data_IF_312074914756
#
_entry.id   IF_312074914756
#
_cell.length_a   1.000
_cell.length_b   1.000
_cell.length_c   1.000
_cell.angle_alpha   90.00
_cell.angle_beta   90.00
_cell.angle_gamma   90.00
#
_symmetry.space_group_name_H-M   'P 1'
#
loop_
_entity.id
_entity.type
_entity.pdbx_description
1 polymer ?
#
# COMPACT_ATOMS: atom_id res chain seq x y z
N UNK A 1 -2.61 -35.36 1.61
CA UNK A 1 -2.45 -33.83 1.33
C UNK A 1 -2.91 -33.64 -0.06
N UNK A 2 -3.95 -33.05 -0.21
CA UNK A 2 -4.60 -32.25 -1.43
C UNK A 2 -3.81 -31.36 -2.46
N UNK A 3 -3.66 -31.99 -3.55
CA UNK A 3 -2.93 -30.52 -4.48
C UNK A 3 -3.31 -29.47 -4.93
N UNK A 4 -4.09 -29.33 -4.13
CA UNK A 4 -5.43 -27.96 -4.79
C UNK A 4 -5.07 -27.03 -3.98
N UNK A 5 -3.79 -26.87 -2.38
CA UNK A 5 -3.36 -26.11 -1.68
C UNK A 5 -2.39 -25.80 -2.10
N UNK A 6 -2.37 -24.73 -3.35
CA UNK A 6 -0.95 -24.03 -3.51
C UNK A 6 -0.56 -23.23 -1.90
N UNK A 7 0.47 -23.43 -1.09
CA UNK A 7 0.41 -22.75 -0.38
C UNK A 7 1.08 -21.63 -0.64
N UNK A 8 1.09 -20.35 -0.10
CA UNK A 8 2.56 -19.43 -0.25
C UNK A 8 3.62 -19.91 -0.16
N UNK A 9 4.04 -20.53 -1.85
CA UNK A 9 5.42 -21.01 -1.93
C UNK A 9 6.59 -21.35 -0.55
N UNK A 10 5.86 -22.41 0.06
CA UNK A 10 7.40 -22.80 1.16
C UNK A 10 8.78 -22.41 0.19
N UNK A 11 9.65 -22.28 0.61
CA UNK A 11 11.10 -22.32 -0.42
C UNK A 11 10.97 -24.05 -0.11
N UNK A 12 11.33 -24.36 -1.43
CA UNK A 12 11.40 -25.86 -1.87
C UNK A 12 12.05 -26.63 -0.05
N UNK A 13 11.65 -27.57 0.09
CA UNK A 13 12.01 -28.27 1.34
C UNK A 13 13.41 -28.80 1.00
N UNK A 14 14.33 -28.13 1.53
CA UNK A 14 15.60 -28.81 1.46
C UNK A 14 15.42 -30.07 1.41
N UNK A 15 16.57 -30.83 0.42
CA UNK A 15 16.49 -32.33 -0.10
C UNK A 15 16.57 -32.86 0.76
N UNK A 16 16.01 -33.59 1.00
CA UNK A 16 16.28 -34.81 2.22
C UNK A 16 17.83 -35.21 1.73
N UNK A 17 18.68 -35.38 1.40
CA UNK A 17 19.88 -35.73 1.26
C UNK A 17 20.74 -35.00 0.73
N UNK A 18 20.13 -33.26 1.08
CA UNK A 18 21.69 -32.01 0.95
C UNK A 18 21.87 -31.62 2.21
N UNK A 19 23.23 -31.71 2.27
CA UNK A 19 24.18 -31.41 3.40
C UNK A 19 23.68 -29.36 4.01
N UNK A 20 23.81 -28.95 4.98
CA UNK A 20 23.28 -28.07 5.36
C UNK A 20 23.35 -26.93 4.04
N UNK A 21 22.49 -26.27 3.68
CA UNK A 21 22.16 -25.16 2.78
C UNK A 21 23.19 -24.36 2.91
N UNK A 22 24.34 -23.88 1.68
CA UNK A 22 25.55 -23.21 1.68
C UNK A 22 24.78 -21.62 1.59
N UNK A 23 23.24 -21.37 1.57
CA UNK A 23 22.82 -20.36 1.78
C UNK A 23 22.36 -19.78 2.35
N UNK A 24 22.97 -18.76 3.35
CA UNK A 24 22.59 -18.13 4.41
C UNK A 24 20.41 -17.61 4.87
N UNK A 25 20.14 -17.66 6.02
CA UNK A 25 18.81 -17.36 6.39
C UNK A 25 18.04 -16.22 5.45
N UNK A 26 16.62 -16.77 4.67
CA UNK A 26 15.76 -16.17 4.04
C UNK A 26 15.69 -15.06 4.84
N UNK A 27 16.28 -13.76 4.21
CA UNK A 27 15.71 -12.18 4.76
C UNK A 27 14.62 -12.00 4.82
N UNK A 28 13.80 -11.91 3.74
CA UNK A 28 12.46 -11.92 3.11
C UNK A 28 11.62 -12.58 2.70
N UNK A 29 10.35 -13.40 3.32
CA UNK A 29 9.24 -14.15 2.26
C UNK A 29 9.17 -13.24 1.00
N UNK A 30 8.77 -14.36 -0.03
CA UNK A 30 7.57 -13.58 -1.11
C UNK A 30 6.68 -12.55 -0.99
N UNK A 31 6.24 -11.60 -1.07
CA UNK A 31 5.15 -11.07 -0.82
C UNK A 31 3.72 -11.77 -1.13
N UNK A 32 3.18 -11.55 0.13
CA UNK A 32 1.77 -12.51 0.12
C UNK A 32 0.66 -12.12 -0.92
N UNK A 33 0.36 -10.20 -1.21
CA UNK A 33 0.17 -9.54 -2.65
C UNK A 33 0.05 -10.12 -3.43
N UNK A 34 1.54 -10.63 -3.79
CA UNK A 34 2.18 -11.19 -5.45
C UNK A 34 1.34 -12.66 -5.33
N UNK A 35 1.97 -12.98 -4.43
CA UNK A 35 1.71 -14.79 -4.32
C UNK A 35 0.34 -14.72 -4.48
N UNK A 36 -0.49 -13.68 -4.30
CA UNK A 36 -2.18 -13.83 -4.36
C UNK A 36 -2.46 -13.66 -6.02
N UNK A 37 -1.71 -12.44 -6.12
CA UNK A 37 -1.60 -12.34 -7.84
C UNK A 37 -1.32 -13.60 -8.76
N UNK A 38 -0.32 -14.34 -8.61
CA UNK A 38 -0.06 -15.63 -8.98
C UNK A 38 -0.88 -16.74 -9.09
N UNK A 39 -1.34 -16.89 -7.79
CA UNK A 39 -2.71 -17.67 -7.80
C UNK A 39 -3.51 -17.34 -8.60
N UNK A 40 -4.41 -16.18 -8.05
CA UNK A 40 -5.45 -15.77 -8.93
C UNK A 40 -5.07 -16.01 -10.87
N UNK A 41 -4.53 -15.70 -11.19
CA UNK A 41 -3.19 -15.78 -12.84
C UNK A 41 -3.58 -17.37 -12.90
N UNK A 42 -2.99 -18.26 -12.29
CA UNK A 42 -2.95 -19.65 -11.96
C UNK A 42 -4.61 -20.40 -11.97
N UNK A 43 -5.70 -19.70 -11.44
CA UNK A 43 -7.07 -20.01 -11.50
C UNK A 43 -7.53 -19.68 -12.57
N UNK A 44 -7.60 -18.65 -13.46
CA UNK A 44 -7.79 -18.06 -14.34
C UNK A 44 -7.68 -18.69 -15.63
N UNK A 45 -6.35 -19.08 -15.63
CA UNK A 45 -5.62 -20.02 -16.77
C UNK A 45 -5.86 -21.56 -17.00
N UNK A 46 -6.92 -22.08 -15.55
CA UNK A 46 -7.61 -23.42 -15.65
C UNK A 46 -9.05 -23.16 -15.92
N UNK A 47 -9.48 -21.90 -16.25
CA UNK A 47 -10.83 -21.43 -16.45
C UNK A 47 -11.59 -21.77 -14.82
N UNK A 48 -10.98 -21.89 -13.68
CA UNK A 48 -11.78 -21.82 -12.95
C UNK A 48 -11.90 -20.14 -12.19
N UNK A 49 -13.53 -20.20 -11.17
CA UNK A 49 -14.03 -18.54 -11.06
C UNK A 49 -12.83 -17.50 -10.07
N UNK A 50 -12.84 -16.63 -10.21
CA UNK A 50 -12.04 -15.63 -9.83
C UNK A 50 -12.97 -14.64 -9.19
N UNK A 51 -13.01 -13.85 -8.22
CA UNK A 51 -13.22 -12.81 -7.73
C UNK A 51 -11.93 -12.24 -7.01
N UNK A 52 -11.52 -11.40 -7.53
CA UNK A 52 -9.67 -10.74 -7.67
C UNK A 52 -10.14 -9.54 -6.66
N UNK A 53 -10.04 -9.83 -5.08
CA UNK A 53 -9.96 -9.03 -3.99
C UNK A 53 -8.84 -8.79 -3.03
N UNK A 54 -8.24 -9.54 -3.68
CA UNK A 54 -6.79 -9.99 -3.04
C UNK A 54 -5.71 -8.36 -3.30
N UNK A 55 -5.50 -8.08 -4.57
CA UNK A 55 -4.35 -7.42 -5.10
C UNK A 55 -4.62 -6.46 -4.96
N UNK A 56 -3.83 -5.75 -4.50
CA UNK A 56 -4.26 -3.86 -4.31
C UNK A 56 -3.81 -3.06 -5.47
N UNK A 57 -4.03 -3.16 -6.45
CA UNK A 57 -4.08 -2.31 -7.77
C UNK A 57 -5.18 -1.31 -7.87
N UNK A 58 -4.68 0.13 -8.33
CA UNK A 58 -6.10 0.62 -8.67
C UNK A 58 -7.21 -0.01 -9.98
N UNK A 59 -6.78 -0.81 -11.11
CA UNK A 59 -7.76 -1.36 -11.59
C UNK A 59 -8.04 -0.58 -12.84
N UNK A 60 -7.35 0.43 -13.22
CA UNK A 60 -7.81 1.72 -14.05
C UNK A 60 -7.31 1.69 -15.25
N UNK A 61 -7.18 1.64 -16.61
CA UNK A 61 -6.80 2.02 -17.57
C UNK A 61 -5.74 3.31 -18.03
N UNK A 62 -4.35 3.97 -18.36
CA UNK A 62 -3.80 4.80 -18.44
C UNK A 62 -4.25 5.66 -19.24
N UNK A 63 -4.46 7.47 -18.60
CA UNK A 63 -4.54 7.85 -19.09
C UNK A 63 -4.66 8.62 -20.28
N UNK A 64 -4.88 8.77 -21.58
CA UNK A 64 -4.72 8.67 -22.77
C UNK A 64 -3.24 9.95 -23.33
N UNK A 65 -3.44 11.49 -22.16
CA UNK A 65 -2.28 12.12 -22.07
C UNK A 65 -1.32 12.21 -21.37
N UNK A 66 -1.07 11.02 -20.57
CA UNK A 66 -0.33 10.17 -20.47
C UNK A 66 0.41 9.07 -21.20
N UNK A 67 -0.29 8.38 -21.51
CA UNK A 67 0.47 7.51 -22.94
C UNK A 67 1.06 8.51 -24.00
N UNK A 68 0.48 9.15 -24.72
CA UNK A 68 1.18 10.31 -25.79
C UNK A 68 2.47 11.05 -24.80
N UNK A 69 2.29 11.83 -23.77
CA UNK A 69 3.73 11.96 -23.02
C UNK A 69 4.78 10.78 -23.02
N UNK A 70 4.06 9.73 -22.42
CA UNK A 70 5.28 8.37 -22.53
C UNK A 70 5.96 8.12 -23.95
N UNK A 71 4.73 7.78 -24.59
CA UNK A 71 5.09 7.87 -26.23
C UNK A 71 6.53 8.75 -26.87
N UNK A 72 6.38 10.28 -26.40
CA UNK A 72 7.08 11.31 -27.19
C UNK A 72 8.30 11.60 -26.46
N UNK A 73 8.60 10.89 -25.28
CA UNK A 73 10.00 10.51 -24.72
C UNK A 73 10.57 9.38 -24.93
N UNK A 74 10.20 8.27 -25.58
CA UNK A 74 10.45 6.86 -26.02
C UNK A 74 11.54 6.78 -26.29
N UNK A 75 12.33 7.96 -27.25
CA UNK A 75 13.90 7.65 -27.54
C UNK A 75 14.76 8.21 -26.57
N UNK A 76 14.31 8.73 -25.26
CA UNK A 76 15.29 9.00 -24.44
C UNK A 76 15.85 7.72 -23.56
N UNK A 77 17.24 7.12 -24.15
CA UNK A 77 17.64 6.38 -24.04
C UNK A 77 19.16 6.10 -23.08
N UNK A 78 18.88 7.68 -22.64
CA UNK A 78 20.66 8.05 -21.36
C UNK A 78 20.00 7.95 -20.57
N UNK A 79 20.58 7.76 -19.16
CA UNK A 79 21.08 7.88 -17.86
C UNK A 79 20.21 8.88 -17.42
N UNK A 80 19.67 9.52 -16.47
CA UNK A 80 19.53 10.78 -16.01
C UNK A 80 20.13 10.82 -14.51
N UNK A 81 19.76 11.92 -14.03
CA UNK A 81 20.59 11.78 -12.76
C UNK A 81 20.08 11.35 -11.68
N UNK A 82 20.52 10.97 -10.68
CA UNK A 82 20.23 9.62 -9.81
C UNK A 82 18.69 10.60 -8.73
N UNK A 83 18.76 11.77 -8.89
CA UNK A 83 17.47 12.35 -8.07
C UNK A 83 16.38 12.47 -9.02
N UNK A 84 16.61 12.02 -10.02
CA UNK A 84 15.43 12.17 -11.11
C UNK A 84 15.92 13.55 -12.16
N UNK A 85 15.40 13.74 -13.60
CA UNK A 85 15.17 14.94 -13.70
C UNK A 85 14.96 16.08 -13.10
N UNK A 86 15.28 17.29 -13.33
CA UNK A 86 14.91 18.31 -12.81
C UNK A 86 13.06 18.62 -13.53
N UNK A 87 12.59 18.78 -14.74
CA UNK A 87 11.35 19.06 -15.11
C UNK A 87 10.30 17.91 -14.12
N UNK A 88 10.93 16.78 -13.46
CA UNK A 88 9.92 16.04 -12.68
C UNK A 88 9.96 16.92 -11.21
N UNK A 89 11.36 16.67 -10.54
CA UNK A 89 11.68 16.95 -9.31
C UNK A 89 11.05 18.65 -9.04
N UNK A 90 10.55 19.46 -10.15
CA UNK A 90 10.20 20.81 -9.96
C UNK A 90 8.30 20.69 -10.12
N UNK A 91 7.87 19.70 -10.97
CA UNK A 91 6.54 19.43 -11.07
C UNK A 91 6.02 19.03 -9.60
N UNK A 92 6.71 17.62 -9.21
CA UNK A 92 6.56 17.26 -7.57
C UNK A 92 6.74 18.11 -6.37
N UNK A 93 7.76 19.24 -6.40
CA UNK A 93 7.92 20.44 -5.84
C UNK A 93 6.51 21.40 -6.04
N UNK A 94 6.34 21.75 -6.97
CA UNK A 94 5.10 22.57 -7.09
C UNK A 94 3.42 21.45 -6.90
N UNK A 95 3.58 20.19 -6.73
CA UNK A 95 2.27 19.30 -5.84
C UNK A 95 2.75 19.38 -4.49
N UNK A 96 3.08 19.44 -4.10
CA UNK A 96 3.46 19.58 -2.63
C UNK A 96 3.10 20.69 -2.29
N UNK A 97 3.66 22.28 -3.15
CA UNK A 97 3.22 23.82 -2.84
C UNK A 97 1.71 23.81 -3.04
N UNK A 98 1.15 22.94 -4.22
CA UNK A 98 -0.75 23.44 -4.01
C UNK A 98 -1.15 22.87 -3.34
N UNK A 99 -0.66 21.39 -1.91
CA UNK A 99 -0.90 21.25 -1.13
C UNK A 99 -0.55 21.99 0.53
N UNK A 100 -0.64 23.05 0.18
CA UNK A 100 0.12 24.14 1.34
C UNK A 100 1.72 24.02 1.90
N UNK A 101 2.47 22.32 1.17
CA UNK A 101 3.51 22.50 1.87
C UNK A 101 4.74 23.29 0.75
N UNK A 102 5.08 24.13 1.29
CA UNK A 102 6.20 25.11 0.09
C UNK A 102 7.69 24.38 0.09
N UNK A 103 7.99 23.38 -1.18
CA UNK A 103 8.93 22.24 -1.47
C UNK A 103 10.17 22.66 -2.41
N UNK A 104 10.84 22.80 -2.10
CA UNK A 104 12.61 23.22 -3.28
C UNK A 104 12.40 21.82 -3.65
N UNK A 105 12.78 21.99 -5.37
CA UNK A 105 12.98 21.07 -6.00
C UNK A 105 13.84 19.83 -5.43
N UNK A 106 14.82 20.78 -5.24
CA UNK A 106 16.23 19.98 -4.43
C UNK A 106 16.04 19.20 -2.71
N UNK A 107 14.71 19.30 -2.77
CA UNK A 107 14.27 18.26 -1.78
C UNK A 107 13.61 17.10 -2.31
N UNK A 108 13.63 17.36 -3.88
CA UNK A 108 12.91 16.07 -4.33
C UNK A 108 14.11 15.14 -4.78
N UNK A 109 13.61 13.82 -4.43
CA UNK A 109 14.50 12.49 -5.15
C UNK A 109 13.08 11.64 -5.63
N UNK A 110 13.25 11.58 -6.63
CA UNK A 110 12.28 10.73 -7.71
C UNK A 110 13.27 8.76 -7.35
N UNK A 111 12.21 7.95 -7.70
CA UNK A 111 12.35 6.54 -7.22
C UNK A 111 11.77 5.57 -8.01
N UNK A 112 11.96 4.19 -8.80
CA UNK A 112 11.11 3.62 -9.71
C UNK A 112 10.04 2.52 -8.68
N UNK A 113 9.51 3.65 -8.30
CA UNK A 113 8.36 3.80 -7.65
C UNK A 113 8.31 3.55 -6.27
N UNK A 114 7.15 3.98 -5.16
CA UNK A 114 7.91 4.67 -4.00
C UNK A 114 7.99 3.49 -2.92
N UNK A 115 7.77 2.15 -3.23
CA UNK A 115 8.50 0.56 -2.99
C UNK A 115 10.35 0.73 -2.78
N UNK A 116 10.75 1.46 -3.78
CA UNK A 116 12.21 1.31 -3.83
C UNK A 116 12.67 2.16 -2.89
N UNK A 117 11.90 3.71 -3.25
CA UNK A 117 12.47 5.01 -2.15
C UNK A 117 11.81 4.66 -0.83
N UNK A 118 10.94 4.01 0.12
CA UNK A 118 10.65 3.36 0.83
C UNK A 118 12.10 2.50 1.30
N UNK A 119 12.87 1.27 0.68
CA UNK A 119 13.38 0.56 1.00
C UNK A 119 15.17 1.52 0.99
N UNK A 120 15.11 2.79 0.30
CA UNK A 120 16.10 3.53 0.42
C UNK A 120 16.00 3.79 1.36
N UNK A 121 15.21 4.82 1.73
CA UNK A 121 15.26 5.51 3.03
C UNK A 121 15.91 4.94 3.83
N UNK A 122 15.26 3.91 4.75
CA UNK A 122 15.31 2.65 6.00
C UNK A 122 16.86 2.28 5.36
N UNK A 123 17.33 2.48 4.71
CA UNK A 123 18.81 1.94 4.40
C UNK A 123 19.82 3.31 4.77
N UNK A 124 19.33 4.07 4.08
CA UNK A 124 19.93 5.52 4.04
C UNK A 124 20.07 6.05 5.45
N UNK A 125 18.61 5.72 6.37
CA UNK A 125 18.59 6.54 7.79
C UNK A 125 18.99 5.55 8.98
N UNK A 126 19.30 4.04 8.67
CA UNK A 126 19.64 2.79 9.56
C UNK A 126 18.79 2.78 10.94
N UNK A 127 19.45 2.21 11.83
CA UNK A 127 19.07 1.61 12.75
C UNK A 127 17.62 0.81 12.81
N UNK A 128 16.71 0.51 14.07
CA UNK A 128 15.44 0.26 14.05
C UNK A 128 14.30 0.94 13.26
N UNK A 129 13.01 0.40 13.00
CA UNK A 129 12.29 0.73 12.12
C UNK A 129 10.70 1.03 13.21
N UNK A 130 10.15 1.28 13.39
CA UNK A 130 8.95 1.51 14.22
C UNK A 130 7.25 1.06 13.03
N UNK A 131 7.16 0.11 12.91
CA UNK A 131 6.30 0.29 11.89
C UNK A 131 4.63 0.04 12.82
N UNK A 132 3.43 0.28 12.08
CA UNK A 132 1.85 0.40 12.59
C UNK A 132 1.43 -1.39 12.47
N UNK A 133 1.16 -1.23 13.01
CA UNK A 133 0.08 -3.30 13.46
C UNK A 133 -1.02 -2.90 13.02
N UNK A 134 -1.73 -3.40 12.71
CA UNK A 134 -1.40 -3.69 10.21
C UNK A 134 -1.20 -2.64 10.40
N UNK A 135 -0.39 -3.06 9.43
CA UNK A 135 0.56 -2.20 8.20
C UNK A 135 0.80 -3.10 6.77
N UNK A 136 1.14 -2.12 5.93
CA UNK A 136 1.47 -2.83 4.64
C UNK A 136 2.79 -3.46 4.58
N UNK A 137 2.59 -4.93 4.37
CA UNK A 137 3.19 -5.93 4.58
C UNK A 137 5.02 -6.06 3.75
N UNK A 138 5.09 -5.03 2.93
CA UNK A 138 6.22 -4.74 2.64
C UNK A 138 7.04 -3.74 3.55
N UNK A 139 6.93 -3.06 4.40
CA UNK A 139 8.02 -2.24 5.40
C UNK A 139 8.08 -3.08 6.17
N UNK A 140 7.78 -3.90 7.21
CA UNK A 140 8.77 -5.10 7.65
C UNK A 140 9.66 -5.86 7.21
N UNK A 141 9.60 -6.44 5.73
CA UNK A 141 10.49 -6.88 4.92
C UNK A 141 11.61 -6.47 4.44
N UNK A 142 11.56 -5.09 4.09
CA UNK A 142 11.80 -3.89 3.70
C UNK A 142 13.04 -3.66 4.84
N UNK A 143 12.84 -3.46 6.00
CA UNK A 143 13.57 -3.22 7.40
C UNK A 143 14.70 -4.33 7.45
N UNK A 144 13.98 -5.60 7.10
CA UNK A 144 14.53 -6.98 7.48
C UNK A 144 16.10 -6.77 6.00
N UNK A 145 15.50 -6.99 4.84
CA UNK A 145 16.38 -7.10 3.98
C UNK A 145 17.59 -5.59 3.59
N UNK A 146 17.66 -4.43 4.40
CA UNK A 146 18.28 -3.67 5.17
C UNK A 146 19.05 -3.47 5.86
N UNK A 147 18.81 -4.85 6.60
CA UNK A 147 19.73 -5.70 7.72
C UNK A 147 18.76 -4.71 9.00
N UNK A 148 18.14 -4.43 9.13
CA UNK A 148 17.46 -3.55 10.34
C UNK A 148 16.16 -4.36 11.00
N UNK A 149 15.73 -4.21 12.24
CA UNK A 149 15.13 -4.79 13.54
C UNK A 149 13.98 -3.74 13.02
N UNK A 150 12.56 -4.69 12.71
CA UNK A 150 11.54 -4.07 12.41
C UNK A 150 10.01 -4.36 13.40
N UNK A 151 10.03 -3.41 14.28
CA UNK A 151 9.31 -2.95 15.74
C UNK A 151 7.71 -2.87 15.24
N UNK A 152 7.15 -4.08 15.36
CA UNK A 152 5.55 -4.15 15.29
C UNK A 152 5.06 -3.07 16.15
N UNK A 153 4.37 -2.15 16.16
CA UNK A 153 3.77 -1.48 17.35
C UNK A 153 1.77 -1.55 16.85
N UNK A 154 1.62 -1.53 18.46
CA UNK A 154 0.13 -1.32 17.80
C UNK A 154 -1.01 -0.03 17.69
N UNK A 155 -1.71 0.02 16.47
CA UNK A 155 -1.88 1.48 16.09
C UNK A 155 -3.37 1.35 15.51
N UNK A 156 -3.90 2.15 14.73
CA UNK A 156 -4.87 1.89 13.93
C UNK A 156 -4.74 3.54 12.85
N UNK A 157 -5.56 2.98 11.45
CA UNK A 157 -5.59 4.10 10.22
C UNK A 157 -3.87 4.44 9.91
N UNK A 158 -3.13 3.09 9.96
CA UNK A 158 -1.73 3.42 9.34
C UNK A 158 -0.85 4.43 10.41
N UNK A 159 -1.32 4.34 11.77
CA UNK A 159 -0.33 5.04 12.79
C UNK A 159 -0.23 4.62 13.71
N UNK A 160 0.89 4.19 14.55
CA UNK A 160 1.17 3.78 15.73
C UNK A 160 0.28 4.09 17.08
N UNK A 161 0.49 3.62 17.75
CA UNK A 161 -0.48 4.50 19.28
C UNK A 161 1.19 5.01 19.64
N UNK A 162 0.45 5.98 19.90
CA UNK A 162 1.70 7.05 20.81
C UNK A 162 2.37 6.33 22.01
N UNK A 163 1.48 5.82 23.01
CA UNK A 163 1.82 5.88 24.56
C UNK A 163 3.03 4.10 24.16
N UNK A 164 2.46 3.28 23.14
CA UNK A 164 3.01 1.77 22.84
C UNK A 164 4.56 2.17 21.71
N UNK A 165 4.37 3.25 21.23
CA UNK A 165 6.08 4.11 20.23
C UNK A 165 6.66 4.07 21.37
N UNK A 166 6.43 4.92 22.26
CA UNK A 166 7.26 5.64 22.79
C UNK A 166 8.01 4.38 23.73
N UNK A 167 6.69 3.25 24.59
CA UNK A 167 7.87 1.94 25.12
C UNK A 167 8.45 1.56 23.97
N UNK A 168 7.85 1.19 22.85
CA UNK A 168 9.29 -0.20 22.08
C UNK A 168 10.61 0.82 21.90
N UNK A 169 10.33 2.02 21.47
CA UNK A 169 11.25 3.33 21.50
C UNK A 169 12.37 3.14 22.33
N UNK A 170 11.70 3.29 23.39
CA UNK A 170 12.21 2.75 25.08
C UNK A 170 13.50 1.79 25.22
N UNK A 171 12.22 0.71 25.35
CA UNK A 171 13.09 -0.97 25.23
C UNK A 171 13.99 -0.74 24.41
N UNK A 172 13.75 -0.73 22.85
CA UNK A 172 15.11 -0.99 22.12
C UNK A 172 16.02 -0.21 22.44
N UNK A 173 16.12 1.24 23.02
CA UNK A 173 17.21 1.98 23.23
C UNK A 173 18.31 1.19 24.66
N UNK A 174 17.25 0.65 25.24
CA UNK A 174 17.60 -0.03 26.34
C UNK A 174 18.56 -1.34 25.99
N UNK A 175 18.20 -1.79 25.21
CA UNK A 175 18.73 -3.28 24.16
C UNK A 175 19.82 -3.19 23.12
N UNK A 176 20.18 -1.64 23.19
CA UNK A 176 21.16 -1.60 22.36
C UNK A 176 21.14 -1.27 20.86
N UNK A 177 19.83 -1.57 20.55
CA UNK A 177 19.11 -1.45 18.99
C UNK A 177 17.86 -0.87 19.11
N UNK A 178 18.75 0.72 19.20
CA UNK A 178 17.39 2.13 19.13
C UNK A 178 17.04 1.57 17.53
N UNK A 179 15.73 2.68 17.66
CA UNK A 179 14.55 2.50 16.72
C UNK A 179 15.22 4.25 16.57
N UNK A 180 15.43 4.51 14.96
CA UNK A 180 15.49 5.86 14.39
C UNK A 180 14.78 6.23 13.61
N UNK A 181 13.66 5.12 12.99
CA UNK A 181 12.70 5.78 11.97
C UNK A 181 11.00 5.61 12.72
N UNK A 182 10.27 5.76 12.37
CA UNK A 182 8.88 4.93 12.15
C UNK A 182 8.41 5.19 10.82
N UNK A 183 7.74 4.40 10.52
CA UNK A 183 7.01 4.44 9.43
C UNK A 183 5.27 4.89 9.82
N UNK A 184 4.41 5.61 8.82
CA UNK A 184 3.14 5.87 8.81
C UNK A 184 2.60 5.48 7.37
N UNK A 185 1.29 5.02 7.13
CA UNK A 185 0.83 5.43 6.28
C UNK A 185 -0.54 6.04 6.00
N UNK A 186 -0.58 7.17 5.18
CA UNK A 186 -1.85 8.26 5.08
C UNK A 186 -2.55 8.39 3.78
N UNK A 187 -3.71 8.03 3.29
CA UNK A 187 -4.64 7.39 4.27
C UNK A 187 -4.28 5.72 4.28
N UNK A 188 -4.95 4.61 5.28
CA UNK A 188 -4.28 3.02 5.65
C UNK A 188 -4.29 2.41 4.03
N UNK A 189 -2.97 1.38 4.14
CA UNK A 189 -3.51 -0.37 3.79
C UNK A 189 -2.77 -0.98 4.56
N UNK A 190 -3.43 -1.61 5.55
CA UNK A 190 -4.55 -2.41 4.58
C UNK A 190 -5.89 -2.19 4.84
N UNK A 191 -6.11 -0.91 5.93
CA UNK A 191 -7.89 -0.70 6.37
C UNK A 191 -8.24 0.01 5.61
N UNK A 192 -7.94 1.00 4.76
CA UNK A 192 -8.66 2.05 4.40
C UNK A 192 -9.69 3.19 5.00
N UNK A 193 -8.69 2.81 6.22
CA UNK A 193 -9.32 4.18 7.36
C UNK A 193 -8.51 5.21 6.89
N UNK A 194 -8.43 6.42 7.29
CA UNK A 194 -7.57 7.68 7.90
C UNK A 194 -7.77 7.76 9.13
N UNK A 195 -6.27 8.16 9.67
CA UNK A 195 -6.29 8.88 11.10
C UNK A 195 -6.51 9.84 11.20
N UNK A 196 -6.87 10.43 12.32
CA UNK A 196 -7.11 11.72 12.95
C UNK A 196 -6.09 12.47 13.59
N UNK A 197 -6.39 13.94 12.99
CA UNK A 197 -5.27 15.06 13.11
C UNK A 197 -4.58 14.80 14.89
N UNK A 198 -5.10 14.52 15.15
CA UNK A 198 -4.98 14.27 16.64
C UNK A 198 -4.01 13.33 16.85
N UNK A 199 -4.19 11.98 16.29
CA UNK A 199 -3.43 10.16 16.50
C UNK A 199 -1.98 11.15 15.71
N UNK A 200 -2.22 11.70 14.79
CA UNK A 200 -1.00 12.34 14.15
C UNK A 200 -0.03 13.23 14.52
N UNK A 201 -0.67 14.27 15.47
CA UNK A 201 0.07 15.11 16.20
C UNK A 201 0.82 14.19 17.25
N UNK A 202 -0.02 13.09 18.06
CA UNK A 202 0.51 12.53 19.18
C UNK A 202 1.45 11.44 18.77
N UNK A 203 1.65 11.59 17.42
CA UNK A 203 2.87 10.33 16.89
C UNK A 203 4.23 11.38 16.98
N UNK A 204 3.89 12.44 15.81
CA UNK A 204 4.95 13.57 16.13
C UNK A 204 5.54 14.39 17.48
N UNK A 205 4.62 14.28 18.18
CA UNK A 205 5.61 14.47 19.86
C UNK A 205 6.15 13.47 19.88
N UNK A 206 5.94 11.96 19.74
CA UNK A 206 7.09 11.05 20.26
C UNK A 206 7.71 11.16 19.53
N UNK A 207 7.99 11.11 17.89
CA UNK A 207 9.29 11.07 17.17
C UNK A 207 9.96 12.41 17.83
N UNK A 208 9.41 13.58 18.20
CA UNK A 208 10.32 14.81 18.46
C UNK A 208 10.84 14.64 20.00
N UNK A 209 10.45 13.66 20.68
CA UNK A 209 11.21 13.84 21.84
C UNK A 209 12.06 12.47 21.83
N UNK A 210 12.00 11.49 21.17
CA UNK A 210 13.08 10.12 20.73
C UNK A 210 13.96 10.44 19.66
N UNK A 211 13.96 11.71 18.70
CA UNK A 211 14.85 11.78 17.77
C UNK A 211 14.73 10.94 16.28
N UNK A 212 12.82 10.56 16.31
CA UNK A 212 12.81 9.74 15.24
C UNK A 212 12.78 10.30 13.69
N UNK A 213 12.85 9.77 12.96
CA UNK A 213 12.89 10.50 11.77
C UNK A 213 11.39 9.76 11.11
N UNK A 214 10.71 10.23 10.32
CA UNK A 214 9.11 9.99 10.48
C UNK A 214 9.14 9.68 8.99
N UNK A 215 8.71 8.59 8.66
CA UNK A 215 8.69 8.05 6.97
C UNK A 215 6.81 8.32 6.54
N UNK A 216 6.33 9.35 6.03
CA UNK A 216 5.29 9.09 5.27
C UNK A 216 4.64 8.68 4.15
N UNK A 217 4.53 7.17 4.38
CA UNK A 217 4.01 6.99 2.95
C UNK A 217 2.16 7.29 2.34
N UNK A 218 2.37 8.75 1.92
CA UNK A 218 0.80 8.98 1.25
C UNK A 218 0.65 8.87 -0.11
N UNK A 219 0.96 7.58 -0.30
CA UNK A 219 0.37 7.22 -2.04
C UNK A 219 -1.25 7.12 -2.31
N UNK A 220 -1.76 7.33 -1.30
CA UNK A 220 -3.35 7.17 -1.42
C UNK A 220 -3.89 8.65 -1.15
N UNK A 221 -2.79 9.68 -0.24
CA UNK A 221 -3.71 10.79 -0.62
C UNK A 221 -4.61 11.27 -1.34
N UNK A 222 -4.30 11.06 -2.38
CA UNK A 222 -5.40 11.89 -3.51
C UNK A 222 -6.67 11.20 -3.62
N UNK A 223 -6.78 9.83 -3.35
CA UNK A 223 -7.92 8.80 -2.95
C UNK A 223 -8.60 8.76 -2.00
N UNK A 224 -8.98 9.85 -0.71
CA UNK A 224 -9.66 10.18 0.19
C UNK A 224 -11.27 10.30 -0.34
N UNK A 225 -12.14 9.55 -0.05
CA UNK A 225 -13.21 9.30 -0.26
C UNK A 225 -13.99 10.76 -0.43
N UNK A 226 -13.73 11.62 0.79
CA UNK A 226 -14.49 12.70 1.17
C UNK A 226 -13.53 13.95 1.30
N UNK A 227 -13.72 14.92 0.55
CA UNK A 227 -12.91 15.86 0.22
C UNK A 227 -12.98 16.86 1.69
N UNK A 228 -14.35 16.79 2.31
CA UNK A 228 -14.31 17.49 3.32
C UNK A 228 -13.58 16.99 4.74
N UNK A 229 -13.58 15.42 4.58
CA UNK A 229 -12.95 15.08 5.85
C UNK A 229 -11.43 15.67 5.95
N UNK A 230 -11.01 15.93 7.09
CA UNK A 230 -9.67 16.96 7.59
C UNK A 230 -8.56 15.83 7.18
N UNK A 231 -7.38 16.03 6.33
CA UNK A 231 -6.10 15.51 6.63
C UNK A 231 -5.29 15.58 7.19
N UNK A 232 -3.97 15.11 7.92
CA UNK A 232 -3.11 15.37 8.60
C UNK A 232 -1.91 15.12 7.79
N UNK A 233 -1.05 15.31 7.31
CA UNK A 233 0.16 14.77 6.93
C UNK A 233 1.35 15.32 8.57
N UNK A 234 2.21 14.15 8.66
CA UNK A 234 2.71 14.32 9.64
C UNK A 234 3.94 15.85 9.36
N UNK A 235 4.11 16.32 8.16
CA UNK A 235 4.91 17.08 7.72
C UNK A 235 4.34 18.34 8.26
N UNK A 236 2.91 18.55 8.52
CA UNK A 236 2.61 19.43 9.54
C UNK A 236 2.97 20.40 10.96
N UNK A 237 3.37 18.42 11.13
CA UNK A 237 3.57 18.95 13.03
C UNK A 237 5.16 19.05 12.92
N UNK A 238 5.69 18.26 11.73
CA UNK A 238 7.50 17.98 12.40
C UNK A 238 7.84 18.18 10.70
N UNK A 239 8.00 18.82 10.26
CA UNK A 239 8.68 19.14 8.96
C UNK A 239 10.29 19.07 8.88
N UNK A 240 10.74 19.23 9.82
CA UNK A 240 12.24 19.19 9.99
C UNK A 240 12.26 17.85 10.20
N UNK A 241 11.82 16.57 10.32
CA UNK A 241 12.19 15.60 10.69
C UNK A 241 10.60 14.32 9.43
N UNK A 242 10.37 15.04 8.53
CA UNK A 242 9.41 13.89 8.25
C UNK A 242 9.31 14.17 6.74
N UNK A 243 9.77 12.69 6.45
CA UNK A 243 9.73 12.23 4.91
C UNK A 243 8.70 12.07 4.66
N UNK A 244 7.77 12.97 3.05
CA UNK A 244 6.67 12.62 2.89
C UNK A 244 6.96 11.29 1.34
N UNK A 245 6.60 10.19 1.21
CA UNK A 245 6.14 9.35 0.11
C UNK A 245 5.15 9.39 -0.80
N UNK A 246 4.88 9.55 -2.22
CA UNK A 246 3.91 9.49 -3.04
C UNK A 246 4.00 9.14 -4.64
N UNK A 247 3.48 8.76 -5.42
CA UNK A 247 3.80 8.09 -6.75
C UNK A 247 2.70 8.07 -7.31
N UNK A 248 2.65 7.74 -8.58
CA UNK A 248 1.29 7.50 -9.80
C UNK A 248 0.78 6.36 -9.68
N UNK A 249 1.20 5.05 -8.57
CA UNK A 249 0.73 3.81 -9.01
C UNK A 249 -0.52 3.82 -8.63
N UNK A 250 -1.27 4.58 -7.76
CA UNK A 250 -2.73 4.53 -7.33
C UNK A 250 -3.71 5.38 -7.88
N UNK A 251 -2.71 6.68 -7.56
CA UNK A 251 -4.23 8.05 -7.92
C UNK A 251 -4.47 7.87 -9.33
N UNK A 252 -3.28 7.42 -10.12
CA UNK A 252 -3.47 7.80 -11.47
C UNK A 252 -3.40 6.08 -12.35
N UNK A 253 -3.59 5.26 -11.23
CA UNK A 253 -3.48 3.66 -11.71
C UNK A 253 -2.20 3.15 -12.82
N UNK A 254 -1.02 3.82 -12.34
CA UNK A 254 0.46 3.95 -13.30
C UNK A 254 1.11 2.66 -12.47
N UNK A 255 0.65 2.07 -11.79
CA UNK A 255 1.57 0.78 -10.76
C UNK A 255 2.80 -0.21 -11.86
N UNK A 256 2.45 -0.23 -12.95
CA UNK A 256 3.31 -0.89 -14.15
C UNK A 256 4.49 -0.34 -14.36
N UNK A 257 4.48 1.34 -14.20
CA UNK A 257 5.39 2.69 -14.89
C UNK A 257 6.16 2.21 -13.66
N UNK A 258 6.17 2.19 -12.70
CA UNK A 258 7.21 2.43 -11.65
C UNK A 258 7.90 3.70 -11.44
N UNK A 259 7.05 4.53 -11.25
CA UNK A 259 7.67 6.11 -10.41
C UNK A 259 6.79 6.35 -9.32
N UNK A 260 7.58 6.83 -8.46
CA UNK A 260 7.46 8.03 -6.72
C UNK A 260 8.44 8.28 -6.97
N UNK A 261 7.85 9.05 -6.34
CA UNK A 261 8.67 10.74 -5.39
C UNK A 261 9.06 10.71 -4.21
N UNK A 262 9.70 11.39 -3.33
CA UNK A 262 10.13 11.16 -2.27
C UNK A 262 10.16 12.45 -1.85
N UNK A 263 9.69 13.31 -0.84
CA UNK A 263 9.84 14.82 -0.47
C UNK A 263 10.61 14.88 1.16
N UNK A 264 12.15 15.15 1.13
CA UNK A 264 12.53 15.46 2.14
C UNK A 264 12.36 16.31 3.23
N UNK A 265 13.32 15.85 4.49
CA UNK A 265 12.77 16.64 5.93
C UNK A 265 13.06 18.59 5.69
N UNK A 266 12.67 19.45 6.08
CA UNK A 266 13.31 20.59 5.85
C UNK A 266 14.27 20.84 6.86
N UNK A 267 15.18 21.51 6.66
CA UNK A 267 16.02 22.03 7.56
C UNK A 267 17.60 21.01 7.39
N UNK A 268 18.28 21.29 8.33
CA UNK A 268 19.31 20.77 7.91
C UNK A 268 19.45 19.07 7.99
N UNK A 269 18.65 18.16 8.03
CA UNK A 269 18.12 16.92 8.01
C UNK A 269 18.41 16.45 6.53
N UNK A 270 17.37 17.33 5.36
CA UNK A 270 17.33 17.21 4.26
C UNK A 270 18.51 16.97 3.54
N UNK A 271 18.89 17.73 3.87
CA UNK A 271 20.99 17.56 2.78
C UNK A 271 21.41 16.61 2.89
N UNK A 272 21.42 15.97 4.38
CA UNK A 272 22.01 14.71 4.55
C UNK A 272 21.96 13.98 4.37
N UNK A 273 20.22 13.76 4.77
CA UNK A 273 19.55 12.36 4.23
C UNK A 273 19.11 12.11 2.93
N UNK A 274 19.38 13.47 1.79
CA UNK A 274 19.74 13.20 0.42
C UNK A 274 20.95 12.65 0.13
N UNK A 275 21.92 13.24 0.26
CA UNK A 275 22.94 12.51 0.14
C UNK A 275 23.05 11.02 0.33
N UNK A 276 22.84 10.15 1.60
CA UNK A 276 22.88 9.43 1.95
C UNK A 276 21.74 8.54 1.05
N UNK A 277 20.39 9.06 0.52
CA UNK A 277 19.30 8.16 -0.22
C UNK A 277 20.23 8.41 -1.74
N UNK A 278 20.75 9.35 -2.36
CA UNK A 278 21.24 9.50 -3.44
C UNK A 278 22.21 8.52 -3.43
N UNK A 279 23.35 8.00 -2.67
CA UNK A 279 24.36 7.57 -2.51
C UNK A 279 23.58 5.76 -2.22
N UNK A 280 22.97 5.42 -1.76
CA UNK A 280 21.71 4.42 -2.14
C UNK A 280 21.15 3.76 -3.39
N UNK A 281 20.70 5.11 -3.50
CA UNK A 281 19.86 4.83 -5.01
C UNK A 281 20.93 4.67 -6.29
N UNK A 282 22.21 5.26 -5.86
CA UNK A 282 23.10 5.01 -6.96
C UNK A 282 23.52 3.71 -7.45
N UNK A 283 23.86 2.69 -6.39
CA UNK A 283 23.55 1.61 -6.07
C UNK A 283 23.17 0.30 -6.42
N UNK A 284 21.41 0.70 -6.39
CA UNK A 284 20.12 -0.10 -6.13
C UNK A 284 19.58 0.02 -7.60
N UNK A 285 18.97 1.47 -7.85
CA UNK A 285 18.61 1.44 -9.48
C UNK A 285 19.19 3.04 -10.20
N UNK A 286 20.19 3.37 -9.76
CA UNK A 286 20.58 4.56 -11.00
C UNK A 286 19.81 5.78 -11.00
N UNK A 287 19.04 5.88 -11.95
CA UNK A 287 17.72 6.49 -12.03
C UNK A 287 16.70 6.32 -12.25
N UNK A 288 15.22 6.81 -11.83
CA UNK A 288 14.02 5.97 -13.10
C UNK A 288 14.40 6.04 -14.36
N UNK A 289 13.53 5.94 -15.24
CA UNK A 289 13.65 5.24 -16.81
C UNK A 289 13.16 6.61 -17.11
N UNK A 290 13.60 7.11 -18.31
CA UNK A 290 13.23 8.54 -18.43
C UNK A 290 12.17 9.11 -19.64
N UNK A 291 11.56 8.17 -20.00
CA UNK A 291 10.30 8.23 -20.64
C UNK A 291 9.17 8.82 -19.35
N UNK A 292 9.26 7.44 -18.80
CA UNK A 292 8.88 7.58 -17.84
C UNK A 292 8.63 8.88 -16.61
N UNK A 293 10.07 9.47 -16.29
CA UNK A 293 9.99 10.62 -15.60
C UNK A 293 9.00 11.87 -16.41
N UNK A 294 9.27 11.76 -18.15
CA UNK A 294 8.73 12.27 -18.75
C UNK A 294 6.99 12.71 -18.47
N UNK A 295 6.36 11.39 -18.64
CA UNK A 295 5.02 11.50 -18.21
C UNK A 295 5.45 11.99 -16.75
N UNK A 296 5.48 11.49 -16.05
CA UNK A 296 5.60 11.83 -14.14
C UNK A 296 5.50 13.24 -14.16
N UNK A 297 6.37 14.38 -14.70
CA UNK A 297 6.14 15.80 -14.72
C UNK A 297 4.95 16.00 -15.28
N UNK A 298 4.66 15.84 -15.99
CA UNK A 298 2.90 15.99 -16.45
C UNK A 298 2.21 15.50 -15.86
N UNK A 299 2.24 14.67 -15.27
CA UNK A 299 1.21 14.06 -13.86
C UNK A 299 0.95 15.08 -12.95
N UNK A 300 2.38 15.34 -12.21
CA UNK A 300 2.83 15.84 -11.34
C UNK A 300 2.80 17.64 -11.66
N UNK A 301 2.21 18.44 -12.55
CA UNK A 301 1.85 19.55 -12.89
C UNK A 301 0.37 19.58 -12.92
N UNK A 302 -0.56 18.51 -12.85
CA UNK A 302 -1.60 18.71 -12.28
C UNK A 302 -2.80 18.98 -13.31
N UNK A 303 -2.33 18.77 -14.53
CA UNK A 303 -3.72 19.67 -15.61
C UNK A 303 -4.69 19.10 -15.48
N UNK A 304 -5.65 19.67 -16.03
CA UNK A 304 -7.39 19.78 -15.46
C UNK A 304 -8.06 18.23 -15.67
N UNK A 305 -7.40 17.77 -17.00
CA UNK A 305 -8.08 16.07 -17.20
C UNK A 305 -7.41 14.95 -16.05
N UNK A 306 -6.50 15.50 -16.23
CA UNK A 306 -5.71 14.66 -14.60
C UNK A 306 -6.16 14.51 -13.26
N UNK A 307 -6.75 15.84 -12.98
CA UNK A 307 -7.37 16.25 -11.83
C UNK A 307 -8.60 15.54 -11.77
N UNK A 308 -9.18 15.97 -12.77
CA UNK A 308 -10.79 15.39 -12.83
C UNK A 308 -10.63 13.70 -12.93
N UNK A 309 -9.98 12.73 -14.02
CA UNK A 309 -9.76 11.31 -13.78
C UNK A 309 -9.59 11.15 -12.17
N UNK A 310 -8.77 11.86 -11.59
CA UNK A 310 -8.28 11.30 -9.59
C UNK A 310 -9.59 11.27 -8.72
N UNK A 311 -10.81 12.44 -9.44
CA UNK A 311 -12.11 12.56 -9.15
C UNK A 311 -12.79 11.95 -9.04
N UNK A 312 -12.30 11.18 -10.36
CA UNK A 312 -13.64 9.86 -11.10
C UNK A 312 -13.30 8.56 -10.17
N UNK A 313 -11.46 8.67 -10.22
CA UNK A 313 -11.33 7.51 -9.50
C UNK A 313 -11.52 7.05 -7.96
N UNK A 314 -11.36 8.23 -7.33
CA UNK A 314 -12.05 8.69 -6.14
C UNK A 314 -13.48 8.24 -5.62
N UNK A 315 -14.03 8.48 -6.36
CA UNK A 315 -15.47 8.71 -6.65
C UNK A 315 -16.21 6.98 -7.17
N UNK A 316 -15.87 6.37 -7.92
CA UNK A 316 -15.66 4.91 -8.17
C UNK A 316 -14.76 4.01 -6.41
N UNK A 317 -13.87 4.27 -6.17
CA UNK A 317 -13.45 3.46 -5.59
C UNK A 317 -14.12 3.19 -4.08
N UNK A 318 -14.71 4.77 -3.72
CA UNK A 318 -15.95 5.10 -2.68
C UNK A 318 -17.12 4.15 -2.80
N UNK A 319 -17.44 4.56 -3.95
CA UNK A 319 -18.75 4.08 -3.94
C UNK A 319 -18.68 2.29 -3.78
N UNK A 320 -17.49 1.73 -4.67
CA UNK A 320 -17.88 -0.29 -4.58
C UNK A 320 -17.40 -0.44 -3.48
N UNK A 321 -16.27 0.27 -2.54
CA UNK A 321 -15.87 -0.16 -1.51
C UNK A 321 -16.66 0.14 -0.20
N UNK A 322 -17.48 1.27 -0.33
CA UNK A 322 -18.99 1.45 0.90
C UNK A 322 -19.71 0.07 0.30
N UNK A 323 -20.08 -0.21 -0.71
CA UNK A 323 -21.14 -1.01 -1.35
C UNK A 323 -20.67 -2.98 -0.66
N UNK A 324 -19.26 -3.00 -0.86
CA UNK A 324 -19.17 -3.89 -0.52
C UNK A 324 -19.11 -4.38 1.44
N UNK A 325 -17.96 -2.57 1.92
CA UNK A 325 -18.78 -2.81 3.07
C UNK A 325 -20.15 -3.02 3.99
N UNK A 326 -21.21 -2.40 3.45
CA UNK A 326 -22.09 -2.65 3.83
C UNK A 326 -22.71 -4.13 3.82
N UNK A 327 -22.59 -5.40 2.60
CA UNK A 327 -22.61 -6.47 2.66
C UNK A 327 -21.83 -7.27 3.81
N UNK A 328 -20.62 -7.04 3.66
CA UNK A 328 -19.90 -7.20 4.68
C UNK A 328 -20.70 -7.17 6.20
N UNK A 329 -21.02 -5.98 6.44
CA UNK A 329 -21.80 -5.68 8.10
C UNK A 329 -22.56 -6.31 7.73
N UNK A 330 -24.07 -6.50 7.11
CA UNK A 330 -24.99 -6.92 7.00
C UNK A 330 -24.96 -8.79 7.26
N UNK A 331 -23.89 -9.41 6.51
CA UNK A 331 -23.60 -10.06 7.14
C UNK A 331 -22.98 -10.86 8.30
N UNK A 332 -22.91 -9.66 9.17
CA UNK A 332 -22.41 -9.89 10.72
C UNK A 332 -20.89 -9.95 11.40
N UNK A 333 -20.44 -9.28 10.02
CA UNK A 333 -18.36 -8.89 10.57
C UNK A 333 -18.58 -7.55 10.89
N UNK A 334 -17.68 -7.12 11.59
CA UNK A 334 -17.32 -6.01 12.19
C UNK A 334 -16.55 -5.43 11.00
N UNK A 335 -17.08 -4.17 10.45
CA UNK A 335 -16.31 -3.32 9.15
C UNK A 335 -16.46 -1.76 9.50
N UNK A 336 -14.59 -1.22 9.70
CA UNK A 336 -14.51 0.13 9.77
C UNK A 336 -14.67 1.02 8.41
N UNK A 337 -16.05 1.62 8.32
CA UNK A 337 -16.12 2.92 7.14
C UNK A 337 -14.99 2.82 6.67
N UNK A 338 -15.04 2.50 5.45
CA UNK A 338 -13.59 2.84 4.03
C UNK A 338 -13.70 4.54 3.63
N UNK A 339 -12.86 5.14 4.14
CA UNK A 339 -12.62 6.74 4.11
C UNK A 339 -11.31 6.94 2.89
N UNK A 340 -10.70 5.88 2.25
CA UNK A 340 -9.84 6.26 1.21
C UNK A 340 -9.35 4.97 0.54
N UNK A 341 -9.22 5.22 -0.90
CA UNK A 341 -8.38 3.92 -1.26
C UNK A 341 -9.64 3.05 -1.56
N UNK A 342 -9.26 1.72 -1.67
CA UNK A 342 -10.17 0.67 -2.17
C UNK A 342 -9.98 -0.48 -1.53
N UNK A 343 -9.71 -0.35 -0.30
CA UNK A 343 -9.67 -1.01 0.88
C UNK A 343 -10.97 -1.27 1.39
N UNK A 344 -11.62 -2.72 1.98
CA UNK A 344 -12.36 -3.07 3.10
C UNK A 344 -11.21 -4.03 4.37
N UNK A 345 -11.43 -3.39 5.41
CA UNK A 345 -11.14 -4.37 6.51
C UNK A 345 -12.04 -5.30 7.78
N UNK A 346 -12.84 -6.34 7.18
CA UNK A 346 -14.18 -6.99 7.43
C UNK A 346 -13.08 -7.75 8.58
N UNK A 347 -13.54 -7.65 10.45
CA UNK A 347 -13.46 -8.63 11.32
C UNK A 347 -14.80 -9.31 11.42
N UNK A 348 -14.26 -10.90 11.38
CA UNK A 348 -15.18 -12.06 11.62
C UNK A 348 -15.37 -12.52 12.48
N UNK A 349 -14.79 -11.95 13.74
CA UNK A 349 -14.90 -12.23 14.95
C UNK A 349 -15.84 -12.54 15.39
N UNK A 350 -16.94 -12.00 15.35
CA UNK A 350 -18.46 -12.01 16.02
C UNK A 350 -19.21 -13.17 15.45
N UNK A 351 -18.56 -13.50 14.02
CA UNK A 351 -18.91 -14.77 14.02
C UNK A 351 -18.26 -16.47 13.81
N UNK A 352 -17.31 -15.75 14.97
CA UNK A 352 -16.28 -17.37 15.27
C UNK A 352 -16.79 -18.57 15.36
N UNK A 353 -17.52 -18.22 16.35
CA UNK A 353 -18.69 -19.83 16.90
C UNK A 353 -18.94 -20.60 15.76
N UNK A 354 -20.08 -19.56 14.83
CA UNK A 354 -20.41 -20.16 13.63
C UNK A 354 -19.66 -20.66 12.71
N UNK A 355 -18.47 -19.87 12.18
CA UNK A 355 -17.30 -20.32 11.18
C UNK A 355 -16.61 -21.66 11.60
N UNK A 356 -16.63 -21.70 13.42
CA UNK A 356 -15.73 -23.25 13.76
C UNK A 356 -16.54 -24.16 13.14
N UNK A 357 -18.07 -23.68 13.97
CA UNK A 357 -18.54 -25.19 13.84
C UNK A 357 -19.26 -25.92 12.51
N UNK A 358 -19.50 -24.78 11.63
CA UNK A 358 -19.68 -25.13 10.06
C UNK A 358 -18.93 -25.70 9.11
N UNK A 359 -17.58 -24.69 9.32
CA UNK A 359 -16.50 -24.69 8.57
C UNK A 359 -14.96 -25.53 9.45
N UNK A 360 -15.12 -25.51 10.14
CA UNK A 360 -13.81 -25.56 11.00
C UNK A 360 -12.86 -24.39 11.10
N UNK A 361 -13.17 -23.26 10.66
CA UNK A 361 -12.46 -22.17 10.67
C UNK A 361 -12.45 -21.88 11.97
N UNK A 362 -10.20 -21.74 11.92
CA UNK A 362 -10.24 -21.00 13.35
C UNK A 362 -9.01 -20.22 13.53
N UNK A 363 -8.75 -20.27 11.60
CA UNK A 363 -7.97 -18.29 11.54
C UNK A 363 -8.43 -18.12 9.99
N UNK A 364 -8.02 -16.34 10.34
CA UNK A 364 -8.10 -16.02 8.99
C UNK A 364 -7.55 -16.62 7.72
N UNK A 365 -6.19 -16.89 7.57
CA UNK A 365 -5.71 -17.91 6.79
C UNK A 365 -6.61 -19.00 6.64
N UNK A 366 -7.59 -19.40 7.62
CA UNK A 366 -8.80 -21.01 6.81
C UNK A 366 -9.91 -20.16 6.20
N UNK A 367 -10.02 -18.93 7.13
CA UNK A 367 -11.32 -17.98 6.44
C UNK A 367 -11.00 -17.42 4.71
N UNK A 368 -9.54 -17.23 4.45
CA UNK A 368 -9.52 -16.97 3.42
C UNK A 368 -8.96 -18.29 2.24
N UNK A 369 -8.53 -18.78 2.88
CA UNK A 369 -8.55 -20.14 1.79
C UNK A 369 -9.96 -20.74 1.42
N UNK A 370 -11.08 -20.82 2.25
CA UNK A 370 -12.51 -21.25 2.31
C UNK A 370 -12.82 -20.42 1.07
N UNK A 371 -13.08 -19.39 1.25
CA UNK A 371 -13.37 -18.47 0.46
C UNK A 371 -12.99 -19.06 -1.26
N UNK A 372 -11.30 -18.52 -0.89
CA UNK A 372 -11.06 -19.15 -2.29
C UNK A 372 -11.27 -20.59 -3.11
N UNK A 373 -11.47 -21.95 -2.06
CA UNK A 373 -11.57 -23.08 -2.39
C UNK A 373 -13.39 -23.13 -3.02
N UNK A 374 -14.54 -22.51 -2.58
CA UNK A 374 -15.36 -23.04 -2.63
C UNK A 374 -16.28 -21.50 -3.57
N UNK A 375 -15.41 -20.15 -3.19
CA UNK A 375 -16.32 -19.33 -3.74
C UNK A 375 -15.26 -18.46 -5.04
N UNK A 376 -14.51 -19.06 -4.97
CA UNK A 376 -13.24 -18.06 -5.84
C UNK A 376 -12.98 -16.81 -5.19
N UNK A 377 -13.51 -16.47 -4.25
CA UNK A 377 -13.16 -15.10 -3.57
C UNK A 377 -11.34 -14.96 -3.01
N UNK A 378 -11.06 -14.26 -3.88
CA UNK A 378 -9.79 -13.89 -3.25
C UNK A 378 -9.47 -12.89 -2.18
N UNK A 379 -9.14 -13.16 -1.40
CA UNK A 379 -8.82 -11.89 -0.01
C UNK A 379 -6.97 -12.21 0.24
N UNK A 380 -6.75 -10.81 1.13
CA UNK A 380 -5.79 -11.26 2.22
C UNK A 380 -6.16 -11.44 3.62
N UNK A 381 -5.53 -12.34 4.13
CA UNK A 381 -5.64 -12.34 5.51
C UNK A 381 -4.97 -11.77 6.24
N UNK A 382 -5.35 -11.05 7.69
CA UNK A 382 -4.95 -10.06 8.05
C UNK A 382 -3.36 -10.18 9.04
N UNK A 383 -3.24 -11.50 9.11
CA UNK A 383 -1.75 -12.35 9.50
C UNK A 383 -0.82 -11.90 8.34
N UNK A 384 -0.71 -11.91 7.61
CA UNK A 384 0.06 -11.12 6.53
C UNK A 384 0.33 -9.73 6.73
N UNK A 385 -0.55 -9.01 7.15
CA UNK A 385 -0.12 -7.25 7.52
C UNK A 385 0.21 -7.76 9.14
N UNK A 386 0.53 -8.78 9.73
CA UNK A 386 1.53 -8.58 11.57
C UNK A 386 0.31 -8.82 12.51
N UNK A 387 -1.19 -8.83 11.86
CA UNK A 387 -2.54 -9.20 12.81
C UNK A 387 -1.74 -10.44 13.31
N UNK A 388 -2.55 -11.08 14.29
CA UNK A 388 -2.69 -12.45 15.07
C UNK A 388 -4.23 -13.39 14.48
N UNK A 389 -3.53 -14.55 13.94
CA UNK A 389 -4.20 -15.49 12.69
C UNK A 389 -6.03 -15.56 13.55
N UNK A 390 -5.48 -16.07 14.44
CA UNK A 390 -7.07 -15.93 15.26
C UNK A 390 -8.27 -15.00 14.98
N UNK A 391 -7.87 -13.63 14.89
CA UNK A 391 -8.46 -12.30 15.14
C UNK A 391 -9.28 -11.99 13.43
N UNK A 392 -9.67 -13.50 12.92
CA UNK A 392 -10.57 -13.93 11.69
C UNK A 392 -10.45 -12.25 10.81
N UNK A 393 -9.48 -11.38 10.74
CA UNK A 393 -9.75 -10.47 9.96
C UNK A 393 -8.89 -10.76 8.22
N UNK A 394 -9.80 -9.49 7.33
CA UNK A 394 -9.55 -9.63 6.35
C UNK A 394 -9.24 -8.46 5.51
N UNK A 395 -8.21 -8.41 4.77
CA UNK A 395 -8.13 -7.43 3.83
C UNK A 395 -8.28 -7.30 2.68
N UNK A 396 -9.69 -6.73 2.15
CA UNK A 396 -10.42 -7.01 1.02
C UNK A 396 -10.62 -5.78 0.22
N UNK A 397 -9.85 -5.78 -1.22
CA UNK A 397 -9.24 -5.08 -2.35
C UNK A 397 -10.72 -4.51 -3.33
N UNK A 398 -11.48 -3.64 -4.03
CA UNK A 398 -12.30 -3.77 -4.32
C UNK A 398 -12.17 -3.28 -5.88
N UNK A 399 -10.83 -2.44 -6.39
CA UNK A 399 -10.33 -2.01 -7.33
C UNK A 399 -10.33 -2.86 -8.72
N UNK A 400 -10.35 -4.16 -8.38
CA UNK A 400 -10.28 -5.29 -9.46
C UNK A 400 -12.03 -5.73 -10.11
N UNK A 401 -12.74 -5.01 -9.50
CA UNK A 401 -13.90 -5.40 -9.96
C UNK A 401 -14.84 -4.31 -10.56
N UNK A 402 -14.12 -3.55 -11.18
CA UNK A 402 -14.56 -2.68 -12.07
C UNK A 402 -14.55 -2.82 -13.83
N UNK A 403 -13.98 -4.15 -13.79
CA UNK A 403 -14.36 -5.08 -15.39
C UNK A 403 -12.98 -5.51 -15.87
N UNK A 404 -13.14 -6.49 -16.64
CA UNK A 404 -11.62 -7.02 -17.25
C UNK A 404 -11.40 -6.78 -18.72
N UNK A 405 -12.14 -5.64 -19.05
CA UNK A 405 -11.88 -4.93 -20.24
C UNK A 405 -11.28 -3.50 -19.89
N UNK A 406 -10.58 -2.70 -20.48
CA UNK A 406 -10.37 -1.30 -20.44
C UNK A 406 -12.17 -0.47 -20.75
N UNK A 407 -12.81 -0.81 -21.76
CA UNK A 407 -14.20 -0.44 -22.26
C UNK A 407 -15.13 -0.61 -20.64
N UNK A 408 -14.48 -2.13 -19.93
CA UNK A 408 -15.71 -2.10 -18.76
C UNK A 408 -15.34 -0.88 -17.78
N UNK A 409 -13.73 -0.96 -17.21
CA UNK A 409 -13.27 0.10 -16.44
C UNK A 409 -13.59 1.43 -16.20
N UNK A 410 -13.31 1.97 -18.16
CA UNK A 410 -14.03 2.95 -18.41
C UNK A 410 -15.36 3.95 -18.31
N UNK A 411 -16.09 2.71 -18.31
CA UNK A 411 -17.80 3.00 -17.87
C UNK A 411 -17.94 2.75 -16.75
N UNK A 412 -16.94 1.95 -16.07
CA UNK A 412 -17.56 2.19 -14.47
C UNK A 412 -17.08 3.61 -13.75
N UNK A 413 -15.90 3.88 -14.57
CA UNK A 413 -15.25 4.98 -13.78
C UNK A 413 -16.10 6.52 -14.27
N UNK A 414 -16.89 6.33 -15.22
CA UNK A 414 -18.13 6.87 -16.03
C UNK A 414 -19.31 7.33 -15.15
N UNK A 415 -19.35 5.97 -14.76
CA UNK A 415 -21.02 6.05 -14.27
C UNK A 415 -21.61 6.96 -12.91
N UNK A 416 -22.42 7.29 -13.07
CA UNK A 416 -23.27 8.05 -11.82
C UNK A 416 -23.58 6.62 -10.85
N UNK A 417 -23.83 5.27 -11.31
CA UNK A 417 -24.11 4.28 -10.05
C UNK A 417 -22.72 3.05 -10.60
N UNK A 418 -22.09 3.15 -10.70
CA UNK A 418 -21.15 1.47 -10.46
C UNK A 418 -21.51 -0.07 -10.19
N UNK A 419 -22.18 -0.09 -8.89
CA UNK A 419 -22.51 -1.09 -8.69
C UNK A 419 -23.66 -1.59 -9.59
N UNK A 420 -24.20 -0.57 -9.65
CA UNK A 420 -25.84 -1.32 -11.22
C UNK A 420 -25.19 -1.72 -12.25
N UNK A 421 -23.87 -1.38 -12.79
CA UNK A 421 -23.48 -2.49 -13.96
C UNK A 421 -23.16 -3.56 -13.84
N UNK A 422 -24.06 -4.62 -15.00
CA UNK A 422 -23.98 -5.99 -14.47
C UNK A 422 -22.65 -6.61 -14.55
N UNK A 423 -21.16 -5.94 -14.68
CA UNK A 423 -19.93 -7.08 -14.46
C UNK A 423 -20.22 -6.99 -12.65
N UNK A 424 -20.60 -5.80 -12.20
CA UNK A 424 -20.09 -5.38 -10.67
C UNK A 424 -21.18 -5.75 -9.96
N UNK A 425 -22.28 -5.78 -10.44
CA UNK A 425 -23.35 -6.61 -10.09
C UNK A 425 -23.33 -7.83 -9.62
N UNK A 426 -22.94 -8.37 -10.91
CA UNK A 426 -22.60 -9.98 -10.78
C UNK A 426 -21.57 -10.20 -9.43
N UNK A 427 -20.84 -9.88 -9.41
CA UNK A 427 -19.31 -9.77 -9.02
C UNK A 427 -19.83 -9.62 -7.10
N UNK A 428 -20.45 -8.55 -7.18
CA UNK A 428 -21.41 -8.18 -5.86
C UNK A 428 -22.43 -8.79 -5.47
N UNK A 429 -23.20 -9.73 -6.11
CA UNK A 429 -24.19 -10.82 -5.84
C UNK A 429 -23.50 -12.04 -5.70
N UNK A 430 -22.11 -12.74 -5.94
CA UNK A 430 -21.25 -13.24 -5.76
C UNK A 430 -20.67 -13.34 -4.79
N UNK A 431 -20.73 -12.19 -4.14
CA UNK A 431 -19.90 -12.23 -2.49
C UNK A 431 -21.18 -12.46 -1.83
N UNK A 432 -22.00 -11.87 -2.04
CA UNK A 432 -23.44 -12.21 -1.22
C UNK A 432 -23.92 -13.59 -0.76
N UNK A 433 -23.65 -13.95 -1.64
CA UNK A 433 -24.12 -15.88 -1.89
C UNK A 433 -23.00 -16.31 -1.23
N UNK A 434 -21.71 -16.04 -1.23
CA UNK A 434 -20.89 -16.20 -0.03
C UNK A 434 -20.78 -16.18 1.22
N UNK A 435 -21.31 -15.19 1.55
CA UNK A 435 -21.73 -14.49 2.72
C UNK A 435 -22.74 -15.02 3.32
N UNK A 436 -24.27 -15.60 2.91
CA UNK A 436 -24.90 -16.23 3.30
C UNK A 436 -24.42 -17.24 3.91
N UNK A 437 -23.87 -18.31 3.21
CA UNK A 437 -22.93 -19.68 3.25
C UNK A 437 -22.10 -19.57 4.23
N UNK A 438 -21.56 -18.61 4.87
CA UNK A 438 -20.91 -18.57 6.43
C UNK A 438 -21.74 -17.77 7.37
N UNK A 439 -22.67 -17.78 7.22
CA UNK A 439 -23.82 -17.13 8.31
C UNK A 439 -24.78 -18.81 8.74
#
# INVERSE_FOLDING_TARGET
>A
MDPTVVPLRPLPSPHPDAGPSPLGPVRAPFSATLAANEMMDARRQRGEPVLPMAFGEAGLPAHPLLREALASAADWTSYGPVAGRAPLREAAASYWARRGLPTDADAIVAGPGSKALLFGLMAAIGGGVAVCRPSWISYAAQASLAGQAAHLVPGSSGVPDAGDLARTVAAARASGRPVRSVIVTLPDNPTGTQASPSAVRALCSVADRHDLIIISDEIYADLRHDDDAEFASPVSFSPERTVVTTGLSKNLALGGWRLGVARLPDGWLGPELRARLLGVASEIWSAPAGPVQHAAALAFSEPAPLTERITLSRRLHGRVARSVARRLSAAGASVPAPQAAFYVYPDFTPLAGALRRRHGITSDEDLAALLVRQYGICVLPASAFGEESRRLRLRVATSLLYGDTDAQRLAALNSADPCALPWIAASLDQLDEALEDLR
#
